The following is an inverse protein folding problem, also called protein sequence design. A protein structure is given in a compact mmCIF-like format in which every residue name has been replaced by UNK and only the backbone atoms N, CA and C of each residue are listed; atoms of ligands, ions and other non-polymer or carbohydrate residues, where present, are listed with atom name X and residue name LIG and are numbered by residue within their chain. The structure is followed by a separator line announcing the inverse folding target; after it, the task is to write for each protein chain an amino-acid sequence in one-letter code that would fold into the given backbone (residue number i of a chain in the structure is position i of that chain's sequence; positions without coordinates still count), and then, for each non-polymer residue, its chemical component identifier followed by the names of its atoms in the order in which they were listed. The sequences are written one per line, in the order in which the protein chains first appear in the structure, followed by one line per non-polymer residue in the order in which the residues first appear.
data_IF_311593297234
#
_entry.id   IF_311593297234
#
_cell.length_a   1.000
_cell.length_b   1.000
_cell.length_c   1.000
_cell.angle_alpha   90.00
_cell.angle_beta   90.00
_cell.angle_gamma   90.00
#
_symmetry.space_group_name_H-M   'P 1'
#
loop_
_entity.id
_entity.type
_entity.pdbx_description
1 polymer ?
#
# COMPACT_ATOMS: atom_id res chain seq x y z
N UNK A 1 5.38 9.19 13.79
CA UNK A 1 4.62 8.55 12.36
C UNK A 1 4.32 9.34 11.88
N UNK A 2 3.11 10.56 11.12
CA UNK A 2 3.44 11.47 10.67
C UNK A 2 3.45 12.96 10.65
N UNK A 3 2.92 14.33 10.25
CA UNK A 3 2.79 15.02 10.73
C UNK A 3 1.39 15.63 9.08
N UNK A 4 0.36 16.59 9.04
CA UNK A 4 -0.10 16.94 8.27
C UNK A 4 -0.26 18.07 7.93
N UNK A 5 0.34 19.14 6.94
CA UNK A 5 -0.02 20.50 6.38
C UNK A 5 -0.86 20.81 5.26
N UNK A 6 -0.86 22.17 4.92
CA UNK A 6 -1.60 22.28 3.57
C UNK A 6 -0.69 23.52 3.16
N UNK A 7 0.67 23.40 3.21
CA UNK A 7 1.67 24.70 3.37
C UNK A 7 1.38 25.82 4.35
N UNK A 8 1.99 26.71 4.19
CA UNK A 8 1.93 27.99 5.12
C UNK A 8 0.40 28.90 5.44
N UNK A 9 -0.44 28.57 5.12
CA UNK A 9 -1.71 28.95 5.21
C UNK A 9 -2.88 27.63 5.93
N UNK A 10 -3.25 28.02 7.21
CA UNK A 10 -4.31 27.10 7.51
C UNK A 10 -5.37 26.67 6.72
N UNK A 11 -5.65 25.51 6.48
CA UNK A 11 -6.78 24.86 5.80
C UNK A 11 -8.28 25.79 5.45
N UNK A 12 -8.63 26.16 6.71
CA UNK A 12 -9.81 26.85 6.72
C UNK A 12 -9.62 28.48 5.87
N UNK A 13 -8.91 29.22 5.62
CA UNK A 13 -8.06 30.18 4.88
C UNK A 13 -8.54 29.72 3.46
N UNK A 14 -7.89 28.30 3.46
CA UNK A 14 -7.91 28.34 1.45
C UNK A 14 -9.13 27.85 1.36
N UNK A 15 -9.97 27.61 2.39
CA UNK A 15 -11.38 27.23 1.92
C UNK A 15 -12.14 28.08 1.75
N UNK A 16 -12.34 29.38 2.69
CA UNK A 16 -12.42 30.42 3.04
C UNK A 16 -12.14 31.26 1.75
N UNK A 17 -11.57 31.14 1.00
CA UNK A 17 -10.76 31.61 -0.67
C UNK A 17 -11.83 30.98 -1.87
N UNK A 18 -12.06 29.81 -1.39
CA UNK A 18 -12.92 29.27 -2.29
C UNK A 18 -14.34 29.04 -2.31
N UNK A 19 -14.79 29.44 -0.78
CA UNK A 19 -15.96 29.54 -0.41
C UNK A 19 -16.74 28.42 -0.22
N UNK A 20 -15.88 27.58 -0.08
CA UNK A 20 -15.95 25.76 0.32
C UNK A 20 -16.20 25.58 1.70
N UNK A 21 -15.77 26.46 2.90
CA UNK A 21 -16.18 25.99 4.55
C UNK A 21 -16.82 25.58 4.95
N UNK A 22 -17.72 26.07 4.78
CA UNK A 22 -19.51 25.98 5.08
C UNK A 22 -19.53 24.53 5.17
N UNK A 23 -18.86 24.14 3.53
CA UNK A 23 -19.46 22.50 3.12
C UNK A 23 -18.12 21.74 3.48
N UNK A 24 -17.34 21.73 3.54
CA UNK A 24 -16.12 21.32 4.57
C UNK A 24 -16.52 21.22 5.86
N UNK A 25 -16.85 21.90 6.66
CA UNK A 25 -17.29 22.02 8.08
C UNK A 25 -18.42 20.99 8.34
N UNK A 26 -19.42 20.59 7.46
CA UNK A 26 -20.58 19.79 7.57
C UNK A 26 -19.95 18.76 7.05
N UNK A 27 -19.06 18.36 5.95
CA UNK A 27 -18.69 17.29 5.84
C UNK A 27 -17.81 16.41 7.08
N UNK A 28 -16.89 17.31 7.61
CA UNK A 28 -15.71 16.90 8.76
C UNK A 28 -16.81 16.66 9.91
N UNK A 29 -17.90 17.49 10.21
CA UNK A 29 -18.93 17.03 11.18
C UNK A 29 -19.39 15.24 11.01
N UNK A 30 -20.06 14.88 10.08
CA UNK A 30 -20.31 13.88 9.34
C UNK A 30 -19.35 12.87 9.47
N UNK A 31 -18.14 12.92 8.82
CA UNK A 31 -16.72 11.87 8.75
C UNK A 31 -16.47 11.99 10.15
N UNK A 32 -16.53 12.79 11.22
CA UNK A 32 -16.00 12.73 12.41
C UNK A 32 -16.61 12.14 13.38
N UNK A 33 -18.28 11.98 13.00
CA UNK A 33 -19.03 11.41 13.74
C UNK A 33 -18.93 9.87 13.48
N UNK A 34 -19.01 9.29 12.42
CA UNK A 34 -19.00 8.31 11.84
C UNK A 34 -17.38 7.67 11.98
N UNK A 35 -16.56 8.48 11.88
CA UNK A 35 -15.20 8.13 12.76
C UNK A 35 -14.94 8.06 14.49
N UNK A 36 -15.45 8.17 14.80
CA UNK A 36 -15.93 8.56 16.29
C UNK A 36 -16.88 7.25 16.69
N UNK A 37 -17.86 6.79 15.89
CA UNK A 37 -18.77 5.48 16.16
C UNK A 37 -17.86 4.10 15.62
N UNK A 38 -17.16 4.34 14.39
CA UNK A 38 -16.32 3.29 13.97
C UNK A 38 -15.33 2.64 14.98
N UNK A 39 -14.32 4.30 16.11
CA UNK A 39 -14.02 3.44 17.13
C UNK A 39 -14.78 3.09 18.19
N UNK A 40 -15.65 3.36 18.33
CA UNK A 40 -16.50 3.32 19.57
C UNK A 40 -18.07 1.91 19.24
N UNK A 41 -18.56 1.18 18.51
CA UNK A 41 -18.90 0.32 18.77
C UNK A 41 -18.95 -0.83 17.38
N UNK A 42 -18.44 -0.22 16.04
CA UNK A 42 -17.79 -1.45 14.76
C UNK A 42 -16.25 -1.09 14.46
N UNK A 43 -15.42 -1.28 15.57
CA UNK A 43 -14.06 -1.26 15.37
C UNK A 43 -14.03 -2.14 13.23
N UNK A 44 -13.25 -1.70 12.58
CA UNK A 44 -13.11 -2.31 11.36
C UNK A 44 -12.61 -3.69 11.46
N UNK A 45 -12.75 -4.71 10.83
CA UNK A 45 -12.04 -5.88 11.25
C UNK A 45 -10.48 -5.76 11.20
N UNK A 46 -9.78 -5.33 9.96
CA UNK A 46 -8.17 -4.67 10.02
C UNK A 46 -7.87 -3.71 11.14
N UNK A 47 -8.49 -3.09 11.76
CA UNK A 47 -8.00 -2.51 12.64
C UNK A 47 -7.90 -2.51 14.16
N UNK A 48 -9.05 -3.70 14.27
CA UNK A 48 -8.57 -4.10 15.49
C UNK A 48 -8.00 -5.34 15.82
N UNK A 49 -7.53 -5.69 14.79
CA UNK A 49 -5.93 -6.94 14.40
C UNK A 49 -4.52 -6.04 14.90
N UNK A 50 -4.53 -4.66 15.27
CA UNK A 50 -2.98 -4.17 15.65
C UNK A 50 -2.97 -3.67 16.80
N UNK A 51 -4.22 -3.48 17.34
CA UNK A 51 -4.03 -4.25 19.16
C UNK A 51 -4.51 -5.38 19.15
N UNK A 52 -4.44 -6.41 18.61
CA UNK A 52 -4.40 -7.78 18.69
C UNK A 52 -3.21 -8.51 18.60
N UNK A 53 -2.93 -9.03 20.00
CA UNK A 53 -1.35 -9.73 19.44
C UNK A 53 -1.66 -10.99 19.15
N UNK A 54 -3.05 -11.85 18.54
CA UNK A 54 -3.48 -13.42 18.76
C UNK A 54 -2.48 -13.85 17.74
N UNK A 55 -2.48 -13.45 16.34
CA UNK A 55 -2.00 -13.95 15.03
C UNK A 55 -0.52 -13.82 14.86
N UNK A 56 0.22 -13.29 16.21
CA UNK A 56 1.40 -12.28 16.18
C UNK A 56 2.32 -13.87 16.18
N UNK A 57 1.78 -14.51 17.13
CA UNK A 57 3.11 -15.63 17.37
C UNK A 57 3.33 -16.50 16.36
N UNK A 58 1.59 -16.89 15.67
CA UNK A 58 1.81 -17.68 14.38
C UNK A 58 2.61 -17.13 13.04
N UNK A 59 2.42 -16.11 13.46
CA UNK A 59 3.44 -15.27 12.09
C UNK A 59 4.54 -15.59 12.50
N UNK A 60 5.44 -15.27 13.73
CA UNK A 60 6.62 -15.56 13.62
C UNK A 60 6.60 -16.34 13.70
N UNK A 61 6.30 -17.56 14.08
CA UNK A 61 6.44 -18.84 14.32
C UNK A 61 6.87 -19.15 12.48
N UNK A 62 5.72 -19.02 11.59
CA UNK A 62 6.15 -19.47 10.38
C UNK A 62 6.85 -18.80 9.96
N UNK A 63 7.51 -17.22 10.01
CA UNK A 63 8.50 -16.55 9.81
C UNK A 63 10.04 -17.15 10.03
N UNK A 64 10.18 -17.74 10.81
CA UNK A 64 11.42 -18.30 12.02
C UNK A 64 11.29 -20.05 11.18
N UNK A 65 10.46 -20.46 10.98
CA UNK A 65 10.64 -21.87 10.18
C UNK A 65 11.06 -21.63 8.82
N UNK A 66 11.04 -20.30 7.97
CA UNK A 66 11.24 -19.84 6.76
C UNK A 66 12.79 -19.29 6.44
N UNK A 67 13.40 -18.62 8.01
CA UNK A 67 14.15 -18.09 7.63
C UNK A 67 15.18 -18.96 8.23
N UNK A 68 15.20 -20.03 9.24
CA UNK A 68 15.27 -20.81 9.31
C UNK A 68 16.11 -22.37 8.36
N UNK A 69 14.96 -22.42 7.33
CA UNK A 69 15.11 -23.42 5.96
C UNK A 69 15.38 -23.17 4.96
N UNK A 70 15.49 -21.41 4.71
CA UNK A 70 15.85 -21.17 3.08
C UNK A 70 16.70 -19.47 3.17
N UNK A 71 17.10 -19.58 2.11
CA UNK A 71 17.43 -18.08 2.06
C UNK A 71 16.57 -16.97 1.02
N UNK A 72 15.58 -18.09 -0.08
CA UNK A 72 14.16 -17.22 -0.83
C UNK A 72 12.77 -17.80 -0.22
N UNK A 73 12.45 -16.44 -0.75
CA UNK A 73 10.75 -16.62 -0.58
C UNK A 73 10.04 -16.18 -1.16
N UNK A 74 9.31 -16.69 -2.33
CA UNK A 74 8.40 -16.37 -3.18
C UNK A 74 6.84 -16.14 -2.66
N UNK A 75 6.34 -15.23 -2.51
CA UNK A 75 5.12 -14.87 -2.25
C UNK A 75 4.26 -14.78 -3.94
N UNK A 76 3.28 -15.94 -4.08
CA UNK A 76 2.19 -15.99 -4.69
C UNK A 76 0.73 -15.34 -4.68
N UNK A 77 0.41 -14.69 -5.29
CA UNK A 77 -0.65 -13.78 -4.64
C UNK A 77 -0.43 -12.51 -6.32
N UNK A 78 -2.28 -12.22 -5.81
CA UNK A 78 -2.29 -10.74 -6.64
C UNK A 78 -3.35 -10.12 -6.02
N UNK A 79 -3.15 -8.63 -6.18
CA UNK A 79 -3.99 -7.20 -5.85
C UNK A 79 -3.45 -7.23 -4.05
N UNK A 80 -4.64 -7.85 -3.29
CA UNK A 80 -4.64 -7.27 -1.79
C UNK A 80 -3.61 -8.49 -1.12
N UNK A 81 -3.53 -9.82 -1.67
CA UNK A 81 -2.51 -10.91 -1.35
C UNK A 81 -1.35 -10.35 -1.34
N UNK A 82 -1.17 -9.46 -2.50
CA UNK A 82 0.25 -8.63 -2.84
C UNK A 82 1.04 -7.75 -2.95
N UNK A 83 0.21 -6.65 -3.25
CA UNK A 83 0.28 -5.85 -3.05
C UNK A 83 0.77 -4.61 -1.81
N UNK A 84 0.08 -5.44 -0.93
CA UNK A 84 0.04 -4.49 0.74
C UNK A 84 1.73 -5.04 1.26
N UNK A 85 2.15 -6.42 1.04
CA UNK A 85 3.25 -6.83 0.99
C UNK A 85 4.35 -6.32 0.41
N UNK A 86 4.31 -5.86 -0.89
CA UNK A 86 5.30 -5.07 -1.59
C UNK A 86 5.40 -4.16 -0.94
N UNK A 87 4.38 -3.23 -0.25
CA UNK A 87 4.18 -1.59 -0.15
C UNK A 87 5.16 -1.92 1.14
N UNK A 88 4.79 -2.57 2.02
CA UNK A 88 5.56 -3.18 3.61
C UNK A 88 7.30 -3.69 3.14
N UNK A 89 7.52 -4.27 2.56
CA UNK A 89 8.55 -4.78 2.29
C UNK A 89 9.37 -3.48 1.75
N UNK A 90 9.09 -3.10 0.77
CA UNK A 90 9.70 -1.66 -0.28
C UNK A 90 10.99 -1.23 0.66
N UNK A 91 10.91 -0.79 2.27
CA UNK A 91 11.51 -0.69 3.10
C UNK A 91 12.70 -1.37 3.17
N UNK A 92 12.45 -2.87 3.59
CA UNK A 92 13.81 -3.70 3.80
C UNK A 92 15.06 -3.15 2.73
N UNK A 93 14.88 -2.52 1.52
CA UNK A 93 16.24 -2.14 0.66
C UNK A 93 16.68 -1.42 1.47
N UNK A 94 16.71 -0.17 1.89
CA UNK A 94 17.54 0.58 2.79
C UNK A 94 18.20 -0.09 4.11
N UNK A 95 18.15 -1.57 4.16
CA UNK A 95 18.77 -1.96 5.67
C UNK A 95 19.81 -3.22 5.48
N UNK A 96 20.16 -3.51 6.26
CA UNK A 96 21.49 -4.61 6.34
C UNK A 96 19.89 -6.36 6.07
N UNK A 97 20.30 -6.56 5.62
CA UNK A 97 19.55 -8.36 5.76
C UNK A 97 19.61 -8.87 6.72
N UNK A 98 18.40 -9.21 7.58
CA UNK A 98 18.47 -10.06 8.55
C UNK A 98 17.67 -10.83 8.41
N UNK A 99 16.80 -11.42 7.13
CA UNK A 99 15.70 -12.15 7.14
C UNK A 99 16.41 -12.65 5.51
N UNK A 100 14.92 -13.53 5.09
CA UNK A 100 15.06 -13.81 3.39
C UNK A 100 14.76 -13.14 2.57
N UNK A 101 15.35 -13.18 1.68
CA UNK A 101 15.09 -12.14 0.23
C UNK A 101 14.08 -12.46 -0.68
N UNK A 102 12.98 -11.76 -0.73
CA UNK A 102 11.37 -11.57 -1.07
C UNK A 102 11.10 -11.66 -2.15
N UNK A 103 10.72 -12.41 -3.03
CA UNK A 103 10.04 -12.40 -4.59
C UNK A 103 8.73 -12.17 -4.52
N UNK A 104 7.75 -11.41 -5.42
CA UNK A 104 6.10 -10.72 -5.08
C UNK A 104 6.18 -11.10 -6.86
N UNK A 105 6.11 -11.81 -7.18
CA UNK A 105 5.91 -12.34 -8.89
C UNK A 105 3.85 -11.73 -9.13
N UNK A 106 3.55 -10.52 -8.71
CA UNK A 106 2.38 -10.31 -8.88
C UNK A 106 1.39 -10.38 -10.42
N UNK A 107 2.12 -10.97 -11.06
CA UNK A 107 1.47 -10.97 -12.40
C UNK A 107 1.81 -12.41 -13.29
N UNK A 108 1.20 -12.57 -14.18
CA UNK A 108 1.80 -13.90 -14.80
C UNK A 108 2.20 -13.67 -15.78
N UNK A 109 3.55 -12.76 -15.95
CA UNK A 109 4.24 -12.56 -16.92
C UNK A 109 5.36 -13.81 -17.10
N UNK A 110 5.36 -14.39 -18.46
CA UNK A 110 5.78 -15.87 -18.42
C UNK A 110 7.52 -15.30 -18.13
N UNK A 111 7.85 -13.96 -18.96
CA UNK A 111 9.59 -13.43 -18.96
C UNK A 111 10.32 -13.37 -17.32
N UNK A 112 8.91 -12.62 -16.03
CA UNK A 112 9.32 -12.86 -14.93
C UNK A 112 9.44 -14.24 -14.20
N UNK A 113 8.59 -14.88 -14.51
CA UNK A 113 8.49 -16.30 -13.95
C UNK A 113 9.86 -17.30 -14.90
N UNK A 114 10.26 -16.93 -15.83
CA UNK A 114 11.70 -17.62 -16.52
C UNK A 114 12.85 -17.27 -16.02
N UNK A 115 12.76 -15.86 -16.08
CA UNK A 115 13.84 -15.06 -14.63
C UNK A 115 13.84 -15.75 -13.23
N UNK A 116 13.16 -15.83 -12.69
CA UNK A 116 13.01 -16.37 -11.08
C UNK A 116 13.61 -17.76 -11.29
N UNK A 117 12.71 -18.90 -12.02
CA UNK A 117 13.53 -19.73 -12.26
C UNK A 117 15.09 -20.47 -12.26
N UNK A 118 15.73 -19.35 -13.40
CA UNK A 118 16.75 -19.17 -13.84
C UNK A 118 17.73 -18.77 -12.86
N UNK A 119 17.27 -17.97 -11.84
CA UNK A 119 18.21 -17.38 -10.79
C UNK A 119 18.03 -18.03 -9.37
N UNK A 120 16.82 -18.41 -8.85
CA UNK A 120 16.73 -19.39 -7.82
C UNK A 120 17.19 -20.06 -7.46
N UNK A 121 17.90 -21.03 -6.09
CA UNK A 121 17.82 -22.54 -6.22
C UNK A 121 16.96 -23.12 -5.71
N UNK A 122 16.23 -23.91 -5.72
CA UNK A 122 15.68 -24.85 -5.71
C UNK A 122 15.26 -25.40 -4.32
N UNK A 123 16.61 -25.90 -3.36
CA UNK A 123 16.83 -26.35 -2.14
C UNK A 123 16.45 -24.98 -1.36
N UNK A 124 16.82 -23.61 -1.76
CA UNK A 124 16.64 -22.41 -1.01
C UNK A 124 15.72 -21.84 -1.19
N UNK A 125 14.65 -22.18 -1.58
CA UNK A 125 13.19 -21.75 -2.09
C UNK A 125 12.32 -22.15 -1.35
N UNK A 126 11.52 -21.21 -0.99
CA UNK A 126 10.41 -21.34 -0.04
C UNK A 126 8.78 -20.84 -0.35
N UNK A 127 8.30 -21.15 -0.84
CA UNK A 127 7.01 -20.17 -1.78
C UNK A 127 5.63 -20.45 -0.70
N UNK A 128 5.43 -19.05 -0.65
CA UNK A 128 4.22 -18.19 -0.09
C UNK A 128 2.67 -18.93 -0.73
N UNK A 129 1.87 -18.94 -0.89
CA UNK A 129 0.81 -18.79 -1.86
C UNK A 129 -0.47 -18.33 -0.90
N UNK A 130 -0.47 -17.38 -1.60
CA UNK A 130 -1.61 -16.12 -0.76
C UNK A 130 -3.04 -16.21 -1.93
N UNK A 131 -4.43 -16.59 -1.19
CA UNK A 131 -5.63 -16.16 -1.95
C UNK A 131 -6.35 -16.63 -1.21
N UNK A 132 -7.14 -15.65 -0.64
CA UNK A 132 -8.41 -15.35 0.20
C UNK A 132 -9.57 -17.04 -0.17
N UNK A 133 -10.18 -16.89 -1.60
CA UNK A 133 -10.95 -17.38 -2.04
C UNK A 133 -10.38 -19.10 -2.45
N UNK A 134 -8.79 -18.83 -2.49
CA UNK A 134 -8.65 -19.81 -2.87
C UNK A 134 -8.75 -20.85 -4.03
N UNK A 135 -9.10 -19.82 -4.90
CA UNK A 135 -9.56 -20.14 -6.90
C UNK A 135 -9.33 -19.00 -7.27
N UNK A 136 -8.38 -18.18 -7.26
CA UNK A 136 -7.67 -16.82 -8.04
C UNK A 136 -6.73 -18.20 -9.06
N UNK A 137 -7.14 -18.23 -10.12
CA UNK A 137 -6.34 -18.52 -11.43
C UNK A 137 -5.08 -17.82 -11.11
N UNK A 138 -4.35 -16.80 -11.34
CA UNK A 138 -3.07 -16.81 -11.28
C UNK A 138 -2.16 -17.09 -10.48
N UNK A 139 -2.93 -16.76 -9.13
CA UNK A 139 -2.12 -17.55 -8.22
C UNK A 139 -2.50 -19.27 -8.31
N UNK A 140 -3.27 -19.75 -8.65
CA UNK A 140 -2.86 -21.07 -8.67
C UNK A 140 -2.24 -21.94 -10.10
N UNK A 141 -1.89 -20.82 -10.79
CA UNK A 141 -1.39 -21.39 -12.32
C UNK A 141 0.22 -20.90 -11.88
N UNK A 142 0.60 -19.71 -10.75
CA UNK A 142 1.54 -19.67 -10.44
C UNK A 142 2.09 -20.89 -9.29
N UNK A 143 1.05 -21.20 -8.63
CA UNK A 143 1.46 -22.39 -7.66
C UNK A 143 1.77 -23.71 -8.39
N UNK A 144 1.42 -24.42 -9.44
CA UNK A 144 1.68 -25.22 -10.35
C UNK A 144 2.81 -25.60 -10.75
N UNK A 145 2.81 -24.17 -11.54
CA UNK A 145 4.19 -23.99 -12.31
C UNK A 145 5.64 -24.11 -11.65
N UNK A 146 4.87 -23.13 -10.18
CA UNK A 146 6.38 -23.32 -8.73
C UNK A 146 7.02 -24.84 -8.77
N UNK A 147 5.42 -25.53 -8.67
CA UNK A 147 5.68 -27.33 -8.39
C UNK A 147 6.18 -27.90 -9.22
N UNK A 148 6.01 -27.60 -10.64
CA UNK A 148 6.46 -28.43 -11.54
C UNK A 148 7.95 -27.86 -11.70
N UNK A 149 8.65 -27.19 -11.21
CA UNK A 149 10.18 -26.53 -11.82
C UNK A 149 10.60 -26.96 -10.24
N UNK A 150 9.95 -27.00 -9.25
CA UNK A 150 10.92 -27.23 -7.72
C UNK A 150 11.21 -28.79 -7.64
N UNK A 151 9.95 -29.65 -7.59
CA UNK A 151 9.85 -31.13 -7.30
C UNK A 151 10.70 -31.85 -8.27
N UNK A 152 11.39 -32.00 -9.51
CA UNK A 152 12.79 -32.79 -9.58
C UNK A 152 13.55 -31.86 -9.57
N UNK A 153 13.92 -30.80 -9.01
CA UNK A 153 15.44 -30.52 -8.46
C UNK A 153 15.61 -30.56 -7.35
N UNK A 154 14.56 -30.73 -6.19
CA UNK A 154 15.13 -30.01 -4.59
C UNK A 154 15.11 -31.65 -4.40
N UNK A 155 15.71 -31.56 -2.98
CA UNK A 155 16.43 -32.49 -2.66
C UNK A 155 15.76 -32.78 -1.04
N UNK A 156 14.73 -31.94 -0.83
CA UNK A 156 13.79 -31.57 0.02
C UNK A 156 12.57 -32.07 0.43
N UNK A 157 11.86 -32.88 1.33
CA UNK A 157 10.17 -32.76 0.88
C UNK A 157 9.52 -31.74 0.74
N UNK A 158 9.02 -32.12 -0.63
CA UNK A 158 8.51 -30.86 -0.96
C UNK A 158 7.20 -30.08 0.00
N UNK A 159 6.75 -30.42 1.30
CA UNK A 159 5.78 -30.47 1.90
C UNK A 159 6.46 -28.85 2.75
N UNK A 160 8.14 -29.20 2.80
CA UNK A 160 8.78 -28.23 3.43
C UNK A 160 9.00 -26.82 2.83
N UNK A 161 8.82 -26.37 1.10
CA UNK A 161 8.82 -25.75 0.55
C UNK A 161 7.38 -24.97 0.19
N UNK A 162 6.55 -25.60 0.67
CA UNK A 162 5.35 -24.60 0.20
C UNK A 162 4.34 -24.33 2.23
N UNK A 163 3.56 -22.89 2.19
CA UNK A 163 3.47 -22.81 2.80
C UNK A 163 1.54 -21.93 2.03
N UNK A 164 0.53 -21.65 3.08
CA UNK A 164 -0.30 -21.35 2.63
C UNK A 164 -1.61 -20.40 3.28
N UNK A 165 -1.93 -19.62 2.65
CA UNK A 165 -2.47 -18.50 3.26
C UNK A 165 -4.28 -18.40 2.42
N UNK A 166 -4.86 -18.75 3.18
CA UNK A 166 -6.23 -18.87 2.25
C UNK A 166 -7.48 -19.24 3.87
N UNK A 167 -8.90 -19.09 3.00
CA UNK A 167 -10.01 -19.09 4.40
C UNK A 167 -10.08 -20.63 4.75
N UNK A 168 -10.65 -20.57 6.04
CA UNK A 168 -11.23 -21.95 6.09
C UNK A 168 -12.46 -22.56 5.96
N UNK A 169 -12.20 -22.26 4.55
CA UNK A 169 -13.51 -23.65 3.82
C UNK A 169 -12.62 -24.24 2.61
N UNK A 170 -13.61 -24.86 1.99
CA UNK A 170 -13.04 -25.70 0.91
C UNK A 170 -12.77 -25.21 -0.25
N UNK A 171 -11.56 -25.23 -1.00
CA UNK A 171 -11.19 -24.81 -2.01
C UNK A 171 -9.93 -25.50 -2.74
N UNK A 172 -9.49 -24.63 -3.91
CA UNK A 172 -8.64 -25.35 -4.90
C UNK A 172 -6.96 -25.29 -3.76
N UNK A 173 -6.55 -24.02 -3.44
CA UNK A 173 -5.57 -23.62 -2.81
C UNK A 173 -5.78 -24.81 -1.37
N UNK A 174 -6.68 -25.26 -0.20
CA UNK A 174 -6.77 -25.23 0.68
C UNK A 174 -6.30 -27.13 0.82
N UNK A 175 -7.25 -27.58 -0.76
CA UNK A 175 -6.98 -29.11 -0.85
C UNK A 175 -5.68 -29.18 -1.17
N UNK A 176 -5.02 -28.42 -1.85
CA UNK A 176 -3.76 -28.32 -2.42
C UNK A 176 -2.66 -28.53 -1.35
N UNK A 177 -2.52 -27.42 -0.68
CA UNK A 177 -2.30 -27.69 0.83
C UNK A 177 -2.35 -28.25 1.63
N UNK A 178 -3.68 -29.52 1.87
CA UNK A 178 -3.74 -30.40 2.64
C UNK A 178 -3.21 -31.89 2.42
N UNK A 179 -3.64 -31.93 1.28
CA UNK A 179 -2.96 -32.86 0.26
C UNK A 179 -1.26 -33.07 0.19
N UNK A 180 -0.20 -32.00 -0.02
CA UNK A 180 0.96 -31.88 0.51
C UNK A 180 0.90 -31.87 1.76
N UNK A 181 0.77 -31.84 2.91
CA UNK A 181 0.76 -31.69 4.13
C UNK A 181 1.53 -30.47 4.72
N UNK A 182 1.37 -29.66 3.94
CA UNK A 182 2.28 -28.52 4.01
C UNK A 182 1.50 -27.56 5.31
N UNK A 183 2.32 -26.40 6.00
CA UNK A 183 1.65 -25.10 6.60
C UNK A 183 0.44 -24.43 6.21
N UNK A 184 -0.84 -24.31 6.77
CA UNK A 184 -1.91 -23.59 6.06
C UNK A 184 -2.27 -22.39 7.08
N UNK A 185 -2.04 -21.55 6.97
CA UNK A 185 -2.05 -20.26 7.84
C UNK A 185 -3.71 -19.79 7.32
N UNK A 186 -4.66 -19.43 8.27
CA UNK A 186 -5.98 -18.77 7.96
C UNK A 186 -5.89 -17.22 7.60
N UNK A 187 -6.57 -17.31 6.61
CA UNK A 187 -6.92 -15.28 6.20
C UNK A 187 -8.32 -15.60 7.40
N UNK A 188 -8.30 -14.33 7.79
CA UNK A 188 -9.07 -13.45 8.63
C UNK A 188 -10.12 -13.64 7.46
N UNK A 189 -11.27 -13.79 7.60
CA UNK A 189 -12.70 -13.97 7.56
C UNK A 189 -13.18 -12.18 7.27
N UNK A 190 -12.83 -12.07 8.32
CA UNK A 190 -13.77 -10.51 8.02
C UNK A 190 -12.67 -9.64 7.46
N UNK A 191 -11.98 -9.24 6.74
CA UNK A 191 -10.80 -8.64 6.22
C UNK A 191 -10.62 -8.63 4.88
N UNK A 192 -11.15 -7.71 3.88
CA UNK A 192 -11.08 -8.13 2.44
C UNK A 192 -9.26 -7.92 2.32
N UNK A 193 -9.25 -8.20 1.19
CA UNK A 193 -7.69 -8.51 0.74
C UNK A 193 -7.48 -7.37 0.35
N UNK A 194 -7.77 -6.08 0.07
CA UNK A 194 -6.95 -4.84 -0.15
C UNK A 194 -6.62 -4.16 1.53
N UNK A 195 -7.74 -4.74 1.61
CA UNK A 195 -7.47 -4.40 3.59
C UNK A 195 -6.40 -4.99 4.11
N UNK A 196 -5.88 -6.35 4.23
CA UNK A 196 -5.78 -7.06 4.62
C UNK A 196 -3.77 -7.45 5.04
N UNK A 197 -3.27 -5.95 4.79
CA UNK A 197 -1.65 -5.66 4.88
C UNK A 197 -1.06 -5.98 6.22
N UNK A 198 -2.09 -5.43 6.87
CA UNK A 198 -1.54 -5.95 8.78
C UNK A 198 -1.72 -6.84 9.37
N UNK A 199 -2.31 -8.23 8.37
CA UNK A 199 -2.77 -9.40 8.97
C UNK A 199 -1.62 -9.90 9.06
N UNK A 200 -2.13 -11.55 9.24
CA UNK A 200 -1.23 -12.43 8.65
C UNK A 200 -0.59 -12.72 6.92
N UNK A 201 -1.70 -11.80 6.11
CA UNK A 201 -1.45 -11.77 4.67
C UNK A 201 -0.49 -11.14 4.47
N UNK A 202 -0.21 -10.03 5.33
CA UNK A 202 1.03 -9.21 4.67
C UNK A 202 2.41 -9.47 5.75
N UNK A 203 1.84 -9.90 6.89
CA UNK A 203 2.81 -9.46 8.39
C UNK A 203 4.00 -11.36 8.10
N UNK A 204 3.25 -11.95 7.41
CA UNK A 204 4.31 -13.35 7.48
C UNK A 204 5.68 -12.47 6.52
N UNK A 205 4.99 -12.30 5.26
CA UNK A 205 6.62 -12.18 4.35
C UNK A 205 7.15 -10.99 4.78
N UNK A 206 6.62 -10.15 5.28
CA UNK A 206 7.13 -9.11 6.23
C UNK A 206 8.56 -9.51 7.11
N UNK A 207 7.81 -10.11 8.23
CA UNK A 207 8.74 -10.68 8.94
C UNK A 207 9.27 -11.76 8.63
N UNK A 208 9.51 -12.70 7.82
CA UNK A 208 10.83 -13.33 6.90
C UNK A 208 11.53 -12.61 6.55
N UNK A 209 11.72 -11.67 5.61
CA UNK A 209 12.53 -10.57 5.41
C UNK A 209 12.94 -9.71 6.59
N UNK A 210 12.65 -10.14 7.92
CA UNK A 210 13.01 -9.61 9.26
C UNK A 210 13.14 -8.00 9.59
N UNK A 211 11.42 -7.53 9.20
CA UNK A 211 11.11 -6.65 9.71
C UNK A 211 10.09 -6.73 10.49
N UNK A 212 9.81 -5.58 11.75
CA UNK A 212 9.18 -5.70 12.83
C UNK A 212 7.93 -5.98 12.41
N UNK A 213 7.30 -6.67 12.54
CA UNK A 213 5.39 -7.08 12.83
C UNK A 213 4.55 -5.73 13.51
N UNK A 214 5.61 -6.24 14.68
CA UNK A 214 5.04 -4.71 15.86
C UNK A 214 4.65 -3.80 15.73
N UNK A 215 6.15 -2.96 14.80
CA UNK A 215 6.17 -1.74 14.24
C UNK A 215 5.35 -1.37 13.68
N UNK A 216 4.52 -2.09 12.61
CA UNK A 216 3.67 -1.99 11.57
C UNK A 216 2.54 -1.41 12.08
N UNK A 217 2.03 -2.50 13.50
CA UNK A 217 1.02 -2.75 14.13
C UNK A 217 0.66 -1.59 14.98
N UNK A 218 2.08 -1.64 15.57
CA UNK A 218 1.95 -0.14 16.51
C UNK A 218 2.06 1.29 16.13
N UNK A 219 2.65 1.63 14.74
CA UNK A 219 1.92 2.63 13.57
C UNK A 219 0.72 2.56 13.48
N UNK A 220 0.55 1.62 12.69
CA UNK A 220 -0.85 1.61 12.62
C UNK A 220 -2.22 1.53 13.74
N UNK A 221 -1.69 1.30 14.86
CA UNK A 221 -2.49 1.46 16.56
C UNK A 221 -2.58 2.76 16.60
N UNK A 222 -1.84 3.31 16.62
CA UNK A 222 -1.83 4.76 17.02
C UNK A 222 -2.28 5.61 15.98
N UNK A 223 -2.38 5.90 14.91
CA UNK A 223 -3.48 6.36 14.16
C UNK A 223 -5.29 5.94 14.31
N UNK A 224 -5.15 4.90 14.49
CA UNK A 224 -6.63 4.21 15.15
C UNK A 224 -7.01 4.84 16.06
N UNK A 225 -6.29 5.41 17.33
CA UNK A 225 -6.78 5.58 18.62
C UNK A 225 -7.06 7.09 18.46
N UNK A 226 -6.06 7.66 17.41
CA UNK A 226 -6.15 9.48 17.17
C UNK A 226 -7.94 9.54 16.63
N UNK A 227 -8.13 8.65 15.68
CA UNK A 227 -9.13 9.26 14.94
C UNK A 227 -10.65 8.69 15.78
N UNK A 228 -10.48 7.58 16.83
CA UNK A 228 -11.48 7.49 17.84
C UNK A 228 -11.66 8.89 19.22
N UNK A 229 -10.07 9.61 19.33
CA UNK A 229 -10.30 10.57 20.68
C UNK A 229 -10.06 11.72 19.68
N UNK A 230 -9.74 12.20 18.91
CA UNK A 230 -9.55 13.80 17.85
C UNK A 230 -9.91 13.43 16.67
N UNK A 231 -11.08 13.00 15.71
CA UNK A 231 -11.33 12.50 14.23
C UNK A 231 -11.10 14.00 13.53
N UNK A 232 -11.65 14.75 13.91
CA UNK A 232 -11.62 16.41 13.52
C UNK A 232 -10.16 16.87 13.07
N UNK A 233 -9.47 16.32 13.97
CA UNK A 233 -8.30 16.52 13.32
C UNK A 233 -7.14 15.27 12.73
N UNK A 234 -7.55 15.15 12.44
CA UNK A 234 -6.98 13.56 11.79
C UNK A 234 -7.02 13.56 10.29
N UNK A 235 -5.43 13.04 10.16
CA UNK A 235 -5.46 13.01 8.32
C UNK A 235 -6.27 12.38 7.92
N UNK A 236 -7.04 11.34 8.24
CA UNK A 236 -7.43 10.63 7.53
C UNK A 236 -9.02 11.22 7.52
N UNK A 237 -9.46 11.35 8.45
CA UNK A 237 -11.01 12.26 8.49
C UNK A 237 -11.02 13.71 7.96
N UNK A 238 -10.14 14.67 8.04
CA UNK A 238 -9.78 15.50 6.69
C UNK A 238 -9.53 15.14 5.40
N UNK A 239 -9.00 14.28 5.46
CA UNK A 239 -8.60 13.81 4.00
C UNK A 239 -9.73 13.23 3.41
N UNK A 240 -10.61 12.60 3.60
CA UNK A 240 -12.09 11.96 3.29
C UNK A 240 -13.31 13.29 3.45
N UNK A 241 -13.14 14.10 4.57
CA UNK A 241 -14.16 14.90 4.53
C UNK A 241 -14.14 16.34 3.25
N UNK A 242 -12.30 16.49 3.03
CA UNK A 242 -12.34 17.56 1.75
C UNK A 242 -11.65 17.12 0.47
N UNK A 243 -11.59 15.31 0.44
CA UNK A 243 -11.45 14.80 -1.09
C UNK A 243 -13.62 14.75 -1.52
N UNK A 244 -14.16 14.56 -0.08
CA UNK A 244 -15.58 14.66 -1.07
C UNK A 244 -15.99 15.78 -0.86
N UNK A 245 -15.75 16.69 -0.18
CA UNK A 245 -16.08 18.60 -0.17
C UNK A 245 -15.52 19.12 -1.91
N UNK A 246 -14.16 18.59 -2.56
CA UNK A 246 -13.74 19.24 -3.48
C UNK A 246 -14.66 18.19 -4.76
N UNK A 247 -14.87 17.25 -4.58
CA UNK A 247 -15.39 16.24 -5.33
C UNK A 247 -17.11 16.87 -5.65
N UNK A 248 -17.43 17.46 -4.79
CA UNK A 248 -19.56 17.79 -4.71
C UNK A 248 -19.23 19.15 -5.46
N UNK A 249 -17.94 20.13 -5.13
CA UNK A 249 -18.14 21.16 -5.50
C UNK A 249 -17.00 21.82 -6.65
N UNK A 250 -16.04 21.17 -6.55
CA UNK A 250 -15.23 21.77 -7.83
C UNK A 250 -14.92 20.97 -8.83
N UNK A 251 -15.45 19.59 -8.68
CA UNK A 251 -15.20 18.96 -9.88
C UNK A 251 -14.28 18.35 -9.80
N UNK A 252 -13.68 17.88 -8.57
CA UNK A 252 -12.34 16.81 -8.29
C UNK A 252 -13.27 15.97 -9.06
N UNK A 253 -12.22 14.94 -10.02
CA UNK A 253 -12.20 13.26 -10.17
C UNK A 253 -11.45 12.87 -10.31
N UNK A 254 -10.19 13.22 -9.77
CA UNK A 254 -9.26 12.43 -9.50
C UNK A 254 -8.28 12.73 -7.81
N UNK A 255 -7.59 11.90 -7.44
CA UNK A 255 -7.26 11.86 -6.33
C UNK A 255 -5.33 11.53 -7.09
N UNK A 256 -4.65 12.50 -6.55
CA UNK A 256 -3.37 12.08 -6.92
C UNK A 256 -2.49 11.90 -5.55
N UNK A 257 -1.57 10.84 -5.29
CA UNK A 257 -0.72 10.42 -4.50
C UNK A 257 0.59 10.44 -4.75
N UNK A 258 1.63 11.47 -4.49
CA UNK A 258 2.58 11.77 -4.95
C UNK A 258 3.68 11.81 -3.77
N UNK A 259 4.52 10.49 -3.96
CA UNK A 259 5.32 9.44 -3.16
C UNK A 259 6.91 10.44 -2.92
N UNK A 260 7.78 11.01 -2.58
CA UNK A 260 9.31 11.45 -2.13
C UNK A 260 9.91 10.42 -1.78
N UNK A 261 9.92 9.52 -2.06
CA UNK A 261 10.80 7.97 -1.68
C UNK A 261 10.41 6.80 -2.64
N UNK A 262 11.69 6.41 -3.01
CA UNK A 262 11.51 5.13 -4.03
C UNK A 262 10.86 4.07 -3.32
N UNK A 263 11.02 3.66 -2.16
CA UNK A 263 10.23 2.89 -1.34
C UNK A 263 8.95 2.81 -1.19
N UNK A 264 8.24 4.19 -1.53
CA UNK A 264 6.85 4.39 -0.86
C UNK A 264 6.18 4.34 -2.97
N UNK A 265 7.04 4.04 -3.78
CA UNK A 265 6.52 3.37 -5.22
C UNK A 265 5.57 2.51 -5.08
N UNK A 266 5.77 1.51 -4.41
CA UNK A 266 5.03 0.54 -3.59
C UNK A 266 3.78 0.46 -3.14
N UNK A 267 3.96 1.56 -2.13
CA UNK A 267 2.71 2.40 -0.99
C UNK A 267 1.43 2.88 -2.26
N UNK A 268 2.44 3.67 -3.02
CA UNK A 268 1.25 3.85 -4.12
C UNK A 268 0.14 3.40 -4.69
N UNK A 269 0.81 2.52 -5.39
CA UNK A 269 0.27 1.44 -6.15
C UNK A 269 -0.91 0.70 -4.98
N UNK A 270 -0.59 -0.03 -4.10
CA UNK A 270 -1.27 0.17 -3.02
C UNK A 270 -2.25 0.61 -2.80
N UNK A 271 -2.64 2.06 -2.58
CA UNK A 271 -3.65 2.79 -2.38
C UNK A 271 -4.42 3.40 -3.55
N UNK A 272 -3.76 3.01 -4.81
CA UNK A 272 -4.55 3.35 -5.87
C UNK A 272 -5.25 1.94 -6.34
N UNK A 273 -5.17 0.51 -5.48
CA UNK A 273 -6.07 -0.46 -5.51
C UNK A 273 -7.00 -0.18 -4.56
N UNK A 274 -6.43 0.40 -3.13
CA UNK A 274 -7.52 0.62 -1.92
C UNK A 274 -8.95 1.27 -2.25
N UNK A 275 -8.26 2.61 -2.89
CA UNK A 275 -9.06 3.95 -3.16
C UNK A 275 -10.27 2.73 -4.56
N UNK A 276 -9.73 2.34 -5.11
CA UNK A 276 -10.04 2.47 -6.48
C UNK A 276 -11.23 1.14 -6.18
N UNK A 277 -11.00 -0.31 -6.06
CA UNK A 277 -11.91 -0.95 -5.72
C UNK A 277 -12.92 -0.65 -4.34
N UNK A 278 -12.80 0.31 -3.71
CA UNK A 278 -13.16 0.57 -2.05
C UNK A 278 -14.94 1.31 -3.00
N UNK A 279 -14.31 2.45 -3.75
CA UNK A 279 -14.91 3.69 -3.75
C UNK A 279 -16.12 3.88 -4.90
N UNK A 280 -14.74 3.26 -6.22
CA UNK A 280 -15.42 2.73 -7.60
C UNK A 280 -16.83 1.73 -7.89
N UNK A 281 -18.13 2.70 -7.25
CA UNK A 281 -19.28 2.07 -7.17
C UNK A 281 -20.70 2.75 -7.37
N UNK A 282 -21.56 2.82 -7.89
CA UNK A 282 -22.96 2.83 -7.94
C UNK A 282 -22.09 4.02 -9.43
N UNK A 283 -21.40 4.15 -10.30
CA UNK A 283 -20.96 5.55 -11.30
C UNK A 283 -20.20 6.24 -10.61
N UNK A 284 -20.34 6.65 -8.96
CA UNK A 284 -19.90 7.46 -7.78
C UNK A 284 -18.22 7.04 -8.04
N UNK A 285 -17.06 7.59 -7.61
CA UNK A 285 -15.47 7.43 -6.89
C UNK A 285 -14.90 8.70 -7.76
N UNK A 286 -13.67 8.52 -7.46
CA UNK A 286 -12.65 9.14 -8.20
C UNK A 286 -11.05 8.42 -8.39
N UNK A 287 -10.36 8.97 -9.74
CA UNK A 287 -9.68 7.85 -10.12
C UNK A 287 -8.58 8.03 -9.60
N UNK A 288 -7.64 7.43 -8.54
CA UNK A 288 -6.36 7.52 -8.10
C UNK A 288 -5.24 7.52 -9.08
N UNK A 289 -4.32 8.61 -8.92
CA UNK A 289 -3.32 8.82 -9.81
C UNK A 289 -2.33 8.48 -8.73
N UNK A 290 -0.93 7.55 -9.38
CA UNK A 290 -0.10 7.45 -8.72
C UNK A 290 1.78 7.55 -9.25
N UNK A 291 1.62 8.65 -8.40
CA UNK A 291 3.35 9.11 -8.93
C UNK A 291 4.15 9.66 -7.77
N UNK A 292 5.70 9.27 -8.46
CA UNK A 292 6.59 9.30 -7.35
C UNK A 292 7.55 10.04 -8.11
N UNK A 293 8.01 11.30 -6.90
CA UNK A 293 8.99 12.52 -6.82
C UNK A 293 10.14 12.02 -6.94
N UNK A 294 11.33 12.43 -7.62
CA UNK A 294 11.23 13.72 -8.48
C UNK A 294 11.00 13.20 -10.05
N UNK A 295 11.09 11.61 -10.34
CA UNK A 295 10.64 11.28 -11.35
C UNK A 295 9.44 11.63 -12.40
N UNK A 296 8.32 11.50 -11.62
CA UNK A 296 7.42 12.11 -12.78
C UNK A 296 7.05 13.22 -12.62
N UNK A 297 8.03 14.03 -12.34
CA UNK A 297 8.00 15.61 -12.34
C UNK A 297 8.51 15.94 -14.14
N UNK A 298 8.54 14.38 -14.77
CA UNK A 298 9.25 14.71 -15.82
C UNK A 298 8.43 13.95 -16.69
N UNK A 299 7.11 13.74 -16.35
CA UNK A 299 6.04 12.85 -17.23
C UNK A 299 4.84 13.25 -17.27
N UNK A 300 4.21 13.84 -15.72
CA UNK A 300 3.10 13.91 -15.34
C UNK A 300 2.76 15.74 -15.27
N UNK A 301 3.52 16.13 -14.95
CA UNK A 301 3.91 17.42 -13.57
C UNK A 301 3.23 18.00 -14.79
N UNK A 302 3.57 18.58 -16.19
CA UNK A 302 2.73 19.78 -17.24
C UNK A 302 1.43 19.30 -17.03
N UNK A 303 0.75 17.83 -17.10
CA UNK A 303 -0.77 17.72 -16.72
C UNK A 303 -1.15 18.59 -15.07
N UNK A 304 -0.22 17.99 -14.46
CA UNK A 304 -1.08 18.46 -13.12
C UNK A 304 -0.61 20.16 -12.55
N UNK A 305 0.28 20.92 -13.31
CA UNK A 305 0.26 21.97 -13.48
C UNK A 305 -0.45 22.68 -14.17
N UNK A 306 -0.91 22.60 -15.45
CA UNK A 306 -1.79 23.27 -16.49
C UNK A 306 -3.00 22.64 -17.54
N UNK A 307 -3.06 21.50 -16.84
CA UNK A 307 -4.09 20.19 -17.32
C UNK A 307 -5.42 20.67 -16.37
N UNK A 308 -6.37 20.19 -16.45
CA UNK A 308 -7.82 20.06 -15.87
C UNK A 308 -7.51 20.75 -14.70
N UNK A 309 -8.55 21.36 -13.82
CA UNK A 309 -8.48 21.52 -12.16
C UNK A 309 -9.32 20.42 -11.54
N UNK A 310 -9.17 19.33 -12.00
CA UNK A 310 -9.76 17.97 -11.65
C UNK A 310 -9.33 16.89 -10.55
N UNK A 311 -8.00 17.42 -9.82
CA UNK A 311 -6.98 16.70 -9.18
C UNK A 311 -7.37 17.21 -7.75
N UNK A 312 -7.36 16.39 -6.59
CA UNK A 312 -7.22 17.02 -5.40
C UNK A 312 -5.48 16.09 -4.78
N UNK A 313 -4.39 16.78 -4.44
CA UNK A 313 -3.36 16.23 -4.78
C UNK A 313 -2.66 16.07 -2.92
N UNK A 314 -2.12 14.67 -2.64
CA UNK A 314 -1.48 14.29 -1.38
C UNK A 314 -0.27 14.26 -1.89
N UNK A 315 0.72 15.18 -1.08
CA UNK A 315 2.14 14.05 -0.79
C UNK A 315 2.35 13.69 0.25
N UNK A 316 3.10 12.54 -0.11
CA UNK A 316 4.18 12.02 0.71
C UNK A 316 5.61 12.43 0.88
N UNK A 317 5.86 12.93 1.97
CA UNK A 317 7.45 13.46 1.75
C UNK A 317 8.25 13.41 3.13
N UNK A 318 9.50 12.51 2.60
CA UNK A 318 10.44 12.15 3.53
C UNK A 318 11.39 13.18 3.85
N UNK A 319 11.76 13.87 4.65
CA UNK A 319 12.76 15.11 5.26
C UNK A 319 13.80 14.11 4.68
N UNK A 320 14.68 15.11 3.35
CA UNK A 320 15.93 14.26 2.93
C UNK A 320 17.16 15.51 3.19
N UNK A 321 17.31 16.49 3.70
CA UNK A 321 18.18 17.73 3.71
C UNK A 321 19.19 16.98 4.21
N UNK A 322 20.50 16.97 3.98
CA UNK A 322 21.88 16.43 4.38
C UNK A 322 21.92 14.92 3.77
N UNK A 323 20.87 14.55 3.36
CA UNK A 323 20.90 12.76 3.10
C UNK A 323 21.75 12.44 1.70
N UNK A 324 22.16 11.54 1.54
CA UNK A 324 22.76 10.89 0.18
C UNK A 324 24.22 11.39 0.03
N UNK A 325 24.29 10.92 -0.98
CA UNK A 325 25.82 11.24 -1.52
C UNK A 325 25.69 12.75 -1.82
N UNK A 326 27.30 14.09 -1.75
CA UNK A 326 27.46 15.07 -1.27
C UNK A 326 27.73 15.29 -3.22
N UNK A 327 27.73 16.42 -3.47
CA UNK A 327 27.50 16.34 -5.07
C UNK A 327 29.22 17.27 -4.65
N UNK A 328 30.66 17.13 -5.77
CA UNK A 328 31.21 17.56 -5.47
C UNK A 328 31.17 19.17 -5.91
N UNK A 329 31.73 19.95 -4.81
CA UNK A 329 31.69 21.22 -5.12
C UNK A 329 32.60 21.80 -5.79
N UNK A 330 33.58 21.45 -6.46
CA UNK A 330 34.36 21.69 -7.47
C UNK A 330 34.15 21.62 -8.57
N UNK A 331 33.57 20.11 -8.82
CA UNK A 331 33.22 20.10 -10.06
C UNK A 331 31.87 20.52 -10.42
N UNK A 332 30.87 20.41 -9.79
CA UNK A 332 29.61 21.62 -9.28
C UNK A 332 30.25 23.05 -10.17
N UNK A 333 31.18 23.83 -9.76
CA UNK A 333 31.55 24.96 -9.94
C UNK A 333 32.17 25.12 -11.32
N UNK A 334 32.83 24.65 -11.59
CA UNK A 334 33.91 24.02 -12.79
C UNK A 334 32.85 24.34 -14.03
N UNK A 335 31.67 23.32 -13.48
CA UNK A 335 30.17 23.49 -14.61
C UNK A 335 29.24 24.27 -14.59
N UNK A 336 29.49 25.36 -13.88
CA UNK A 336 28.22 26.60 -13.81
C UNK A 336 26.78 26.00 -12.93
N UNK A 337 27.16 25.13 -11.88
CA UNK A 337 26.45 24.49 -11.00
C UNK A 337 26.27 25.07 -9.54
N UNK A 338 26.79 26.46 -9.67
CA UNK A 338 27.09 26.47 -8.33
C UNK A 338 26.21 26.65 -7.08
N UNK A 339 24.88 26.60 -7.46
CA UNK A 339 23.68 26.29 -6.67
C UNK A 339 23.47 24.50 -6.08
N UNK A 340 24.15 24.03 -6.59
CA UNK A 340 24.52 22.51 -6.49
C UNK A 340 25.63 22.18 -4.94
N UNK A 341 26.42 23.32 -5.70
CA UNK A 341 27.90 22.71 -4.74
C UNK A 341 27.37 22.82 -3.57
N UNK A 342 28.74 21.60 -2.94
CA UNK A 342 28.37 20.91 -1.55
C UNK A 342 26.96 20.56 -1.34
N UNK A 343 25.63 20.50 -1.63
CA UNK A 343 24.44 20.09 -1.52
C UNK A 343 24.45 18.49 -1.54
N UNK A 344 23.43 17.82 -1.18
CA UNK A 344 23.38 16.39 -1.26
C UNK A 344 22.50 16.27 -2.11
N UNK A 345 22.47 14.91 -3.12
CA UNK A 345 21.01 14.33 -3.79
C UNK A 345 20.03 14.47 -2.96
N UNK A 346 19.62 14.62 -1.59
CA UNK A 346 18.38 14.16 -0.65
C UNK A 346 18.10 15.97 -0.34
N UNK A 347 19.33 16.74 -0.12
CA UNK A 347 18.91 18.13 -0.97
C UNK A 347 17.98 18.93 -1.89
N UNK A 348 18.75 18.59 -2.74
CA UNK A 348 18.05 18.59 -4.38
C UNK A 348 16.01 17.92 -4.49
N UNK A 349 15.86 16.48 -3.78
CA UNK A 349 14.80 16.19 -3.76
C UNK A 349 13.83 16.70 -3.06
N UNK A 350 14.10 17.17 -1.49
CA UNK A 350 13.71 18.41 -1.00
C UNK A 350 13.07 19.49 -1.49
N UNK A 351 13.61 20.13 -1.79
CA UNK A 351 13.60 21.60 -2.83
C UNK A 351 13.17 21.49 -3.59
N UNK A 352 12.81 20.33 -4.37
CA UNK A 352 11.87 19.40 -5.91
C UNK A 352 10.47 19.30 -5.20
N UNK A 353 10.14 19.02 -4.29
CA UNK A 353 9.20 18.46 -3.36
C UNK A 353 8.27 20.01 -3.30
N UNK A 354 9.28 20.67 -2.61
CA UNK A 354 8.65 21.81 -2.49
C UNK A 354 8.07 22.39 -3.29
N UNK A 355 9.25 22.76 -4.40
CA UNK A 355 8.74 23.38 -5.76
C UNK A 355 7.60 23.04 -6.03
N UNK A 356 7.45 21.54 -6.58
CA UNK A 356 6.05 21.19 -7.46
C UNK A 356 5.11 21.68 -6.21
N UNK A 357 4.94 21.36 -5.14
CA UNK A 357 4.16 22.20 -4.62
C UNK A 357 3.18 23.61 -4.21
N UNK A 358 4.18 24.30 -4.21
CA UNK A 358 4.40 25.68 -4.27
C UNK A 358 3.54 26.23 -5.87
N UNK A 359 4.49 25.55 -7.01
CA UNK A 359 3.92 25.72 -8.69
C UNK A 359 2.30 25.18 -7.98
N UNK A 360 1.68 24.39 -7.70
CA UNK A 360 -0.02 24.20 -7.74
C UNK A 360 -0.38 25.11 -6.46
N UNK A 361 0.31 25.51 -5.22
CA UNK A 361 -0.44 26.15 -4.78
C UNK A 361 -0.57 27.97 -5.36
N UNK A 362 0.81 28.24 -6.06
CA UNK A 362 0.48 29.19 -6.84
C UNK A 362 -0.76 29.30 -8.10
N UNK A 363 -1.36 28.37 -8.35
CA UNK A 363 -2.31 27.86 -8.94
C UNK A 363 -3.58 28.02 -8.50
N UNK A 364 -3.84 28.43 -7.28
CA UNK A 364 -5.28 28.03 -6.37
C UNK A 364 -5.16 26.70 -6.04
N UNK A 365 -4.57 25.71 -6.45
CA UNK A 365 -4.98 24.21 -5.74
C UNK A 365 -4.99 23.97 -4.27
N UNK A 366 -5.77 23.59 -3.64
CA UNK A 366 -5.58 22.84 -2.51
C UNK A 366 -4.96 21.53 -2.55
N UNK A 367 -3.67 21.34 -2.30
CA UNK A 367 -2.62 20.03 -1.42
C UNK A 367 -2.62 19.95 -0.06
N UNK A 368 -2.78 18.90 0.27
CA UNK A 368 -2.40 18.17 1.02
C UNK A 368 -0.92 17.37 1.38
N UNK A 369 0.46 17.59 1.97
CA UNK A 369 1.53 17.15 2.47
C UNK A 369 1.50 16.30 3.58
N UNK A 370 1.76 14.95 3.74
CA UNK A 370 2.13 13.82 4.57
C UNK A 370 3.37 14.29 5.20
N UNK A 371 4.07 14.54 5.81
CA UNK A 371 5.48 13.95 6.23
C UNK A 371 5.91 12.93 6.86
N UNK A 372 6.17 12.04 6.69
CA UNK A 372 6.85 10.93 7.41
C UNK A 372 8.32 11.20 7.78
N UNK A 373 8.67 10.41 9.20
CA UNK A 373 9.92 11.24 9.86
C UNK A 373 10.78 10.30 9.32
N UNK A 374 10.61 8.99 9.19
CA UNK A 374 11.55 8.19 8.54
C UNK A 374 11.03 6.84 7.52
N UNK A 375 12.14 6.02 7.43
CA UNK A 375 11.43 4.97 5.94
C UNK A 375 11.48 3.68 7.56
N UNK A 376 10.62 3.36 8.44
CA UNK A 376 10.27 2.27 9.16
C UNK A 376 9.22 1.93 9.28
N UNK A 377 8.94 1.02 10.02
CA UNK A 377 8.24 -0.41 10.44
C UNK A 377 6.32 1.35 10.80
N UNK A 378 6.81 1.22 11.58
CA UNK A 378 6.13 2.18 12.77
C UNK A 378 5.11 3.47 11.47
N UNK A 379 5.91 4.09 11.06
CA UNK A 379 5.34 5.41 9.76
C UNK A 379 4.62 4.60 8.62
N UNK A 380 5.02 3.76 8.08
CA UNK A 380 4.65 2.90 6.94
C UNK A 380 3.12 2.34 7.70
N UNK A 381 3.19 1.57 8.83
CA UNK A 381 2.21 1.47 9.27
C UNK A 381 0.90 2.03 9.90
N UNK A 382 1.52 3.53 10.17
CA UNK A 382 0.58 4.64 10.62
C UNK A 382 0.21 4.69 9.27
N UNK A 383 0.86 5.05 8.29
CA UNK A 383 0.15 5.32 6.42
C UNK A 383 -0.80 4.47 6.05
N UNK A 384 -0.82 2.73 6.46
CA UNK A 384 -1.57 1.94 6.05
C UNK A 384 -2.68 2.35 6.14
N UNK A 385 -2.55 2.69 8.12
CA UNK A 385 -3.67 2.85 8.97
C UNK A 385 -4.87 3.94 8.32
N UNK A 386 -4.01 5.21 8.04
CA UNK A 386 -4.54 6.89 7.67
C UNK A 386 -5.24 6.20 6.49
N UNK A 387 -4.86 5.68 5.43
CA UNK A 387 -5.19 5.77 4.10
C UNK A 387 -6.58 4.75 3.99
N UNK A 388 -6.99 3.81 4.91
CA UNK A 388 -7.45 2.30 4.79
C UNK A 388 -8.39 3.20 5.71
N UNK A 389 -8.15 4.09 6.59
CA UNK A 389 -9.74 5.17 7.51
C UNK A 389 -10.16 5.69 6.86
N UNK A 390 -9.34 6.59 5.75
CA UNK A 390 -9.54 7.72 4.75
C UNK A 390 -10.91 7.09 4.20
N UNK A 391 -10.53 5.84 3.35
CA UNK A 391 -11.34 4.96 2.54
C UNK A 391 -12.59 4.63 3.18
N UNK A 392 -12.73 4.36 3.96
CA UNK A 392 -13.95 3.92 4.87
C UNK A 392 -14.81 5.41 5.35
N UNK A 393 -13.98 5.95 5.71
CA UNK A 393 -14.92 7.40 5.92
C UNK A 393 -15.51 7.86 4.47
N UNK A 394 -14.54 7.75 3.73
CA UNK A 394 -15.02 8.67 2.13
C UNK A 394 -15.88 7.60 1.65
N UNK A 395 -15.95 6.23 2.20
CA UNK A 395 -17.50 5.20 1.39
C UNK A 395 -18.50 5.91 2.32
N UNK A 396 -18.37 5.95 3.19
CA UNK A 396 -19.49 6.72 4.35
C UNK A 396 -20.28 7.83 3.49
N UNK A 397 -19.73 8.48 3.53
CA UNK A 397 -19.19 9.60 2.57
C UNK A 397 -20.21 10.22 1.85
N UNK A 398 -19.59 9.37 0.92
CA UNK A 398 -20.25 8.87 -0.22
C UNK A 398 -21.61 7.69 -0.82
N UNK A 399 -21.62 7.04 0.59
CA UNK A 399 -22.98 6.48 0.68
C UNK A 399 -22.64 4.93 -0.13
N UNK A 400 -21.73 4.32 -0.27
CA UNK A 400 -21.23 3.24 -0.75
C UNK A 400 -20.91 2.50 0.09
N UNK A 401 -20.72 0.85 -0.18
CA UNK A 401 -20.01 -0.21 0.18
C UNK A 401 -18.79 -0.28 -0.24
N UNK A 402 -17.49 -0.16 1.01
CA UNK A 402 -15.87 0.39 0.95
C UNK A 402 -15.37 -1.50 0.99
N UNK A 403 -16.52 -2.55 1.37
CA UNK A 403 -15.23 -3.73 1.29
C UNK A 403 -16.08 -4.98 0.33
N UNK A 404 -16.90 -4.60 -0.32
CA UNK A 404 -17.20 -5.22 -1.43
C UNK A 404 -16.35 -4.93 -2.99
N UNK A 405 -16.93 -6.01 -3.87
CA UNK A 405 -16.47 -5.47 -4.97
C UNK A 405 -16.91 -6.49 -5.72
N UNK A 406 -18.08 -6.47 -6.21
CA UNK A 406 -19.20 -7.14 -7.19
C UNK A 406 -19.03 -7.13 -8.70
N UNK A 407 -18.24 -6.22 -9.37
CA UNK A 407 -18.29 -6.54 -10.74
C UNK A 407 -16.97 -6.81 -11.06
N UNK A 408 -16.11 -7.36 -10.70
CA UNK A 408 -14.85 -7.81 -10.83
C UNK A 408 -15.11 -9.33 -11.02
N UNK A 409 -16.08 -9.57 -10.67
CA UNK A 409 -16.24 -11.16 -11.04
C UNK A 409 -16.89 -11.75 -12.46
N UNK A 410 -17.32 -10.97 -13.05
CA UNK A 410 -17.83 -11.07 -13.97
C UNK A 410 -16.55 -11.38 -15.28
N UNK A 411 -15.47 -10.82 -15.07
CA UNK A 411 -14.42 -11.14 -15.71
C UNK A 411 -14.05 -12.62 -15.57
N UNK A 412 -13.52 -13.18 -14.25
CA UNK A 412 -13.38 -13.98 -13.93
C UNK A 412 -14.28 -15.50 -14.07
N UNK A 413 -16.01 -15.19 -14.62
CA UNK A 413 -16.28 -16.16 -14.57
C UNK A 413 -15.98 -16.50 -16.79
N UNK A 414 -15.87 -14.80 -17.18
CA UNK A 414 -15.04 -15.36 -18.84
C UNK A 414 -13.84 -15.30 -18.93
N UNK A 415 -13.21 -15.31 -18.20
CA UNK A 415 -11.73 -15.81 -17.87
C UNK A 415 -11.67 -17.59 -18.31
N UNK A 416 -12.30 -18.41 -17.39
CA UNK A 416 -12.60 -19.60 -16.70
C UNK A 416 -13.48 -20.31 -18.26
N UNK A 417 -15.00 -19.32 -18.51
CA UNK A 417 -15.22 -19.96 -19.42
C UNK A 417 -14.28 -20.40 -20.99
N UNK A 418 -13.47 -19.03 -21.36
CA UNK A 418 -12.47 -19.10 -22.34
C UNK A 418 -11.24 -20.83 -22.15
N UNK A 419 -10.78 -20.38 -20.87
CA UNK A 419 -10.11 -21.24 -20.77
C UNK A 419 -10.53 -22.86 -20.94
N UNK A 420 -11.69 -23.04 -20.73
CA UNK A 420 -12.07 -24.36 -21.01
C UNK A 420 -12.71 -24.72 -22.46
N UNK A 421 -13.06 -23.48 -23.30
CA UNK A 421 -13.01 -23.72 -24.54
C UNK A 421 -11.59 -23.96 -25.65
N UNK A 422 -10.60 -23.44 -24.82
CA UNK A 422 -8.99 -23.68 -25.32
C UNK A 422 -9.21 -26.01 -25.59
N UNK A 423 -8.67 -26.07 -27.03
CA UNK A 423 -8.96 -27.48 -26.69
C UNK A 423 -7.52 -27.99 -27.33
#
# INVERSE_FOLDING_TARGET
MFTMDFGSRPLDDLLDDVGLKHAFDKNLEKASAYARALAMDALPPFARRTGEDQDHAAIEALAHEIQRGFKELVVLGTGGSSLGAQAALAIARYRPSTGVTVHTPDSLCPFEMDRLFATLDPNETHVLSISKSGTTAETLAQLLAFRAWLEPQTKRPLKDHFSFITEPKPSALRAYGEALGSHIVEHPLDVGGRFSVLTTVGMVPVAAAGLSVKGFRHGAHEIYKAVGSVPETTAAVIGAALTHTLAEHRGVTQVLLMAYADALRAFTRWHGQLWAESLGKDGKGTTPIRAVGPVDQHSQLQLFLDGPDDKFSTFIVVPSYGKGPRLDPKAAKDNGLDYMAGRTIGDTVTCQARATQDALRARGRIIRQLTINALDEENIGALFMSFMLETVVMAHLMGVDAFDQPAVEESKILTRKYLAELE
#
